data_IF_238647373655
#
_entry.id   IF_238647373655
#
_cell.length_a   1.000
_cell.length_b   1.000
_cell.length_c   1.000
_cell.angle_alpha   90.00
_cell.angle_beta   90.00
_cell.angle_gamma   90.00
#
_symmetry.space_group_name_H-M   'P 1'
#
loop_
_entity.id
_entity.type
_entity.pdbx_description
1 polymer ?
2 non-polymer ?
#
# COMPACT_ATOMS: atom_id res chain seq x y z
N UNK A 1 -13.62 9.24 0.89
CA UNK A 1 -12.49 8.42 0.43
C UNK A 1 -11.74 9.02 -0.75
N UNK A 2 -10.52 8.52 -0.97
CA UNK A 2 -9.62 8.88 -2.05
C UNK A 2 -8.58 7.77 -2.19
N UNK A 3 -7.89 7.77 -3.33
CA UNK A 3 -6.79 6.87 -3.60
C UNK A 3 -5.48 7.55 -3.23
N UNK A 4 -4.51 6.75 -2.76
CA UNK A 4 -3.14 7.19 -2.58
C UNK A 4 -2.20 6.15 -3.17
N UNK A 5 -1.11 6.63 -3.79
CA UNK A 5 -0.04 5.82 -4.26
C UNK A 5 1.10 5.85 -3.25
N UNK A 6 1.57 4.66 -2.89
CA UNK A 6 2.78 4.47 -2.15
C UNK A 6 3.75 3.92 -3.17
N UNK A 7 4.83 4.64 -3.50
CA UNK A 7 5.89 4.06 -4.30
C UNK A 7 6.60 3.06 -3.39
N UNK A 8 6.74 1.82 -3.85
CA UNK A 8 7.13 0.69 -3.02
C UNK A 8 8.31 0.00 -3.71
N UNK A 9 9.41 -0.20 -2.99
CA UNK A 9 10.65 -0.75 -3.51
C UNK A 9 11.12 -1.88 -2.60
N UNK A 10 11.80 -2.88 -3.17
CA UNK A 10 12.30 -4.05 -2.47
C UNK A 10 11.54 -5.30 -2.92
N UNK A 11 10.22 -5.33 -2.67
CA UNK A 11 9.36 -6.41 -3.13
C UNK A 11 9.55 -6.65 -4.63
N UNK A 12 9.53 -7.91 -5.07
CA UNK A 12 9.63 -8.28 -6.47
C UNK A 12 8.88 -9.60 -6.72
N UNK A 13 7.97 -10.04 -5.83
CA UNK A 13 7.25 -11.29 -6.08
C UNK A 13 5.80 -11.26 -5.63
N UNK A 14 5.06 -12.24 -6.14
CA UNK A 14 3.67 -12.49 -5.85
C UNK A 14 3.45 -12.59 -4.34
N UNK A 15 4.29 -13.36 -3.65
CA UNK A 15 4.18 -13.53 -2.21
C UNK A 15 4.23 -12.17 -1.50
N UNK A 16 5.13 -11.28 -1.91
CA UNK A 16 5.34 -10.01 -1.25
C UNK A 16 4.16 -9.11 -1.54
N UNK A 17 3.84 -8.94 -2.82
CA UNK A 17 2.72 -8.11 -3.17
C UNK A 17 1.38 -8.63 -2.64
N UNK A 18 1.25 -9.95 -2.53
CA UNK A 18 0.07 -10.56 -1.96
C UNK A 18 0.00 -10.19 -0.48
N UNK A 19 1.07 -10.51 0.23
CA UNK A 19 1.31 -10.09 1.59
C UNK A 19 0.97 -8.61 1.77
N UNK A 20 1.40 -7.74 0.84
CA UNK A 20 1.13 -6.32 0.99
C UNK A 20 -0.38 -6.10 0.91
N UNK A 21 -0.99 -6.35 -0.25
CA UNK A 21 -2.40 -5.98 -0.44
C UNK A 21 -3.31 -6.60 0.62
N UNK A 22 -2.98 -7.82 1.03
CA UNK A 22 -3.60 -8.51 2.15
C UNK A 22 -3.61 -7.64 3.42
N UNK A 23 -2.47 -7.04 3.79
CA UNK A 23 -2.39 -6.24 5.00
C UNK A 23 -3.26 -5.01 4.85
N UNK A 24 -3.12 -4.30 3.73
CA UNK A 24 -3.93 -3.12 3.44
C UNK A 24 -5.41 -3.44 3.63
N UNK A 25 -5.84 -4.57 3.06
CA UNK A 25 -7.20 -5.06 3.19
C UNK A 25 -7.64 -5.13 4.66
N UNK A 26 -6.72 -5.49 5.55
CA UNK A 26 -7.03 -5.82 6.93
C UNK A 26 -6.68 -4.68 7.91
N UNK A 27 -6.61 -3.42 7.45
CA UNK A 27 -6.41 -2.30 8.36
C UNK A 27 -7.76 -1.91 8.97
N UNK A 28 -8.39 -0.83 8.50
CA UNK A 28 -9.70 -0.41 8.96
C UNK A 28 -10.36 0.44 7.88
N UNK A 29 -9.75 1.59 7.56
CA UNK A 29 -10.38 2.58 6.70
C UNK A 29 -9.93 2.44 5.25
N UNK A 30 -9.81 1.20 4.75
CA UNK A 30 -9.33 0.89 3.41
C UNK A 30 -10.47 0.26 2.61
N UNK A 31 -10.88 0.91 1.52
CA UNK A 31 -11.99 0.49 0.69
C UNK A 31 -11.57 -0.45 -0.43
N UNK A 32 -10.42 -0.18 -1.06
CA UNK A 32 -9.92 -0.93 -2.19
C UNK A 32 -8.40 -0.94 -2.09
N UNK A 33 -7.74 -1.87 -2.78
CA UNK A 33 -6.30 -2.02 -2.71
C UNK A 33 -5.79 -2.84 -3.88
N UNK A 34 -5.02 -2.19 -4.76
CA UNK A 34 -4.53 -2.72 -6.01
C UNK A 34 -3.02 -2.46 -6.05
N UNK A 35 -2.21 -3.51 -5.89
CA UNK A 35 -0.76 -3.41 -6.00
C UNK A 35 -0.27 -3.71 -7.41
N UNK A 36 0.88 -3.15 -7.81
CA UNK A 36 1.47 -3.42 -9.12
C UNK A 36 2.98 -3.67 -9.02
N UNK A 37 3.41 -4.85 -9.46
CA UNK A 37 4.82 -5.13 -9.74
C UNK A 37 5.27 -4.52 -11.07
N UNK A 38 4.43 -3.75 -11.78
CA UNK A 38 4.84 -3.06 -13.00
C UNK A 38 5.41 -1.69 -12.62
N UNK A 39 4.58 -0.84 -12.01
CA UNK A 39 4.98 0.51 -11.65
C UNK A 39 5.85 0.52 -10.39
N UNK A 40 5.77 -0.53 -9.57
CA UNK A 40 6.39 -0.58 -8.25
C UNK A 40 5.77 0.48 -7.36
N UNK A 41 4.44 0.56 -7.40
CA UNK A 41 3.65 1.28 -6.43
C UNK A 41 2.57 0.35 -5.88
N UNK A 42 2.04 0.68 -4.70
CA UNK A 42 0.79 0.15 -4.18
C UNK A 42 -0.23 1.28 -4.29
N UNK A 43 -1.37 1.03 -4.94
CA UNK A 43 -2.49 1.96 -4.89
C UNK A 43 -3.48 1.43 -3.87
N UNK A 44 -3.95 2.30 -2.98
CA UNK A 44 -4.91 1.94 -1.94
C UNK A 44 -5.99 3.01 -1.89
N UNK A 45 -7.27 2.63 -1.73
CA UNK A 45 -8.35 3.59 -1.60
C UNK A 45 -8.66 3.61 -0.11
N UNK A 46 -8.47 4.75 0.56
CA UNK A 46 -8.76 4.87 1.98
C UNK A 46 -9.84 5.92 2.19
N UNK A 47 -10.55 5.84 3.33
CA UNK A 47 -11.55 6.84 3.67
C UNK A 47 -10.92 7.99 4.45
N UNK A 48 -10.76 7.83 5.76
CA UNK A 48 -10.05 8.76 6.65
C UNK A 48 -9.33 7.99 7.75
N UNK A 49 -10.03 7.05 8.42
CA UNK A 49 -9.55 6.41 9.64
C UNK A 49 -8.12 5.89 9.51
N UNK A 50 -7.76 5.44 8.31
CA UNK A 50 -6.42 5.01 7.98
C UNK A 50 -5.95 5.86 6.81
N UNK A 51 -4.71 6.37 6.88
CA UNK A 51 -4.11 7.24 5.89
C UNK A 51 -2.82 6.62 5.36
N UNK A 52 -2.29 7.23 4.30
CA UNK A 52 -1.01 6.92 3.69
C UNK A 52 0.11 6.85 4.72
N UNK A 53 -0.04 7.56 5.84
CA UNK A 53 0.91 7.57 6.94
C UNK A 53 1.03 6.17 7.56
N UNK A 54 -0.10 5.67 8.06
CA UNK A 54 -0.17 4.33 8.63
C UNK A 54 0.17 3.30 7.55
N UNK A 55 -0.47 3.40 6.39
CA UNK A 55 -0.25 2.53 5.25
C UNK A 55 1.23 2.41 4.90
N UNK A 56 1.93 3.54 4.72
CA UNK A 56 3.37 3.54 4.60
C UNK A 56 3.97 2.57 5.62
N UNK A 57 3.66 2.79 6.90
CA UNK A 57 4.26 2.04 7.99
C UNK A 57 4.01 0.54 7.85
N UNK A 58 2.74 0.15 7.68
CA UNK A 58 2.33 -1.22 7.38
C UNK A 58 3.20 -1.80 6.25
N UNK A 59 3.25 -1.08 5.14
CA UNK A 59 3.95 -1.52 3.94
C UNK A 59 5.46 -1.60 4.20
N UNK A 60 6.05 -0.69 4.98
CA UNK A 60 7.45 -0.80 5.40
C UNK A 60 7.64 -2.08 6.22
N UNK A 61 6.84 -2.25 7.28
CA UNK A 61 6.87 -3.35 8.23
C UNK A 61 6.86 -4.71 7.54
N UNK A 62 6.05 -4.85 6.47
CA UNK A 62 6.05 -6.05 5.63
C UNK A 62 7.47 -6.49 5.25
N UNK A 63 8.38 -5.53 5.09
CA UNK A 63 9.82 -5.75 5.05
C UNK A 63 10.45 -5.14 3.81
N UNK A 64 10.06 -3.91 3.45
CA UNK A 64 10.51 -3.25 2.22
C UNK A 64 10.65 -1.75 2.44
N UNK A 65 11.02 -1.01 1.39
CA UNK A 65 11.26 0.42 1.43
C UNK A 65 10.18 1.11 0.60
N UNK A 66 9.29 1.88 1.21
CA UNK A 66 8.24 2.60 0.49
C UNK A 66 8.07 4.02 1.00
N UNK A 67 7.40 4.86 0.20
CA UNK A 67 6.97 6.19 0.59
C UNK A 67 5.69 6.56 -0.14
N UNK A 68 4.84 7.36 0.52
CA UNK A 68 3.73 8.06 -0.10
C UNK A 68 4.27 8.90 -1.25
N UNK A 69 4.01 8.46 -2.49
CA UNK A 69 4.51 9.14 -3.67
C UNK A 69 3.55 10.28 -4.00
N UNK A 70 2.24 10.03 -4.03
CA UNK A 70 1.24 11.05 -4.34
C UNK A 70 -0.17 10.50 -4.18
N UNK A 71 -1.19 11.37 -4.13
CA UNK A 71 -2.57 10.94 -4.18
C UNK A 71 -2.92 10.43 -5.59
N UNK A 72 -2.99 9.10 -5.71
CA UNK A 72 -3.73 8.29 -6.66
C UNK A 72 -3.02 8.06 -7.98
X LIG B 1 9.17 -11.15 -2.77
#
# INVERSE_FOLDING_TARGET
AREVILAVHGMTCSACTNTINTQLRALKGVTKCDISLVTNECQVTYDNEVTADSIKEIIEDCGFDCEILRDS
CU CU
#
